data_IF_621140996545
#
_entry.id   IF_621140996545
#
_cell.length_a   1.000
_cell.length_b   1.000
_cell.length_c   1.000
_cell.angle_alpha   90.00
_cell.angle_beta   90.00
_cell.angle_gamma   90.00
#
_symmetry.space_group_name_H-M   'P 1'
#
loop_
_entity.id
_entity.type
_entity.pdbx_description
1 polymer ?
#
# COMPACT_ATOMS: atom_id res chain seq x y z
N UNK A 1 23.01 -8.63 -12.63
CA UNK A 1 21.94 -8.85 -13.50
C UNK A 1 21.16 -10.20 -13.32
N UNK A 2 20.47 -9.87 -12.46
CA UNK A 2 20.13 -11.40 -12.35
C UNK A 2 19.05 -11.51 -13.07
N UNK A 3 18.69 -12.86 -13.80
CA UNK A 3 18.53 -13.47 -14.81
C UNK A 3 17.33 -14.89 -14.03
N UNK A 4 16.08 -14.79 -15.29
CA UNK A 4 15.70 -16.52 -14.63
C UNK A 4 14.44 -16.32 -13.53
N UNK A 5 14.63 -17.12 -12.95
CA UNK A 5 13.76 -17.78 -11.65
C UNK A 5 14.20 -17.19 -10.67
N UNK A 6 15.75 -16.76 -10.14
CA UNK A 6 15.69 -15.84 -9.61
C UNK A 6 15.28 -14.52 -9.46
N UNK A 7 14.88 -14.19 -10.45
CA UNK A 7 14.23 -12.62 -10.47
C UNK A 7 12.72 -12.59 -10.53
N UNK A 8 12.00 -13.76 -10.25
CA UNK A 8 10.76 -14.35 -10.10
C UNK A 8 10.54 -14.23 -8.48
N UNK A 9 11.55 -15.16 -7.56
CA UNK A 9 11.44 -14.98 -6.10
C UNK A 9 11.78 -13.42 -5.65
N UNK A 10 12.39 -12.95 -6.12
CA UNK A 10 12.69 -11.34 -5.46
C UNK A 10 11.64 -10.72 -5.62
N UNK A 11 11.08 -10.82 -7.14
CA UNK A 11 9.99 -9.85 -7.03
C UNK A 11 8.43 -10.19 -6.10
N UNK A 12 8.70 -11.64 -6.05
CA UNK A 12 7.61 -11.92 -4.81
C UNK A 12 8.15 -11.46 -3.76
N UNK A 13 9.02 -11.83 -2.98
CA UNK A 13 9.62 -11.54 -1.84
C UNK A 13 9.38 -9.86 -1.73
N UNK A 14 9.81 -8.83 -2.53
CA UNK A 14 9.60 -7.82 -2.12
C UNK A 14 8.20 -7.34 -2.27
N UNK A 15 7.43 -7.68 -3.13
CA UNK A 15 5.76 -7.46 -3.43
C UNK A 15 5.25 -7.83 -1.47
N UNK A 16 5.38 -9.06 -1.37
CA UNK A 16 5.26 -9.19 0.20
C UNK A 16 5.98 -8.71 1.22
N UNK A 17 6.99 -8.50 1.13
CA UNK A 17 7.78 -7.24 2.00
C UNK A 17 7.27 -6.51 1.93
N UNK A 18 7.07 -5.87 1.09
CA UNK A 18 6.09 -4.47 1.03
C UNK A 18 4.73 -3.91 1.73
N UNK A 19 3.94 -5.29 0.73
CA UNK A 19 2.84 -5.23 1.22
C UNK A 19 2.69 -5.22 3.02
N UNK A 20 3.70 -5.81 3.67
CA UNK A 20 3.15 -6.30 4.80
C UNK A 20 4.16 -5.46 5.44
N UNK A 21 5.17 -4.13 4.72
CA UNK A 21 5.67 -3.21 5.64
C UNK A 21 4.72 -1.92 5.27
N UNK A 22 3.91 -1.92 4.42
CA UNK A 22 2.89 -1.10 4.58
C UNK A 22 1.76 -1.03 5.31
N UNK A 23 1.27 -2.49 5.35
CA UNK A 23 0.24 -2.97 6.28
C UNK A 23 1.11 -3.03 7.84
N UNK A 24 2.13 -2.73 7.82
CA UNK A 24 2.59 -2.39 9.81
C UNK A 24 2.54 -1.10 9.83
N UNK A 25 3.06 -0.18 9.16
CA UNK A 25 3.23 1.37 9.10
C UNK A 25 2.05 1.73 9.44
N UNK A 26 0.62 1.34 8.87
CA UNK A 26 -0.39 1.92 8.85
C UNK A 26 -1.08 1.61 10.01
N UNK A 27 -1.01 0.09 10.89
CA UNK A 27 -1.22 -0.42 11.95
C UNK A 27 -0.31 0.75 13.15
N UNK A 28 1.00 1.11 13.29
CA UNK A 28 1.87 2.41 13.90
C UNK A 28 1.28 3.74 13.64
N UNK A 29 1.01 3.91 12.27
CA UNK A 29 0.24 5.26 12.66
C UNK A 29 -1.39 5.25 12.90
N UNK A 30 -2.02 4.23 13.09
CA UNK A 30 -3.57 4.00 13.76
C UNK A 30 -3.19 4.00 15.39
N UNK A 31 -2.22 2.95 15.34
CA UNK A 31 -1.94 2.92 16.92
C UNK A 31 -0.65 3.36 17.19
N UNK A 32 0.30 4.08 16.97
CA UNK A 32 1.46 4.71 18.11
C UNK A 32 1.91 3.51 19.27
N UNK A 33 3.12 3.07 18.82
CA UNK A 33 4.15 2.35 19.62
C UNK A 33 3.81 0.44 19.75
N UNK A 34 2.66 -0.06 18.61
CA UNK A 34 1.80 -1.10 18.81
C UNK A 34 3.30 -2.17 18.32
N UNK A 35 3.96 -1.49 16.82
CA UNK A 35 4.84 -2.27 16.37
C UNK A 35 6.04 -1.94 16.46
N UNK A 36 6.57 -0.60 16.77
CA UNK A 36 7.66 -0.15 17.21
C UNK A 36 8.02 -0.72 18.63
N UNK A 37 7.35 -0.98 19.38
CA UNK A 37 7.82 -1.52 20.46
C UNK A 37 8.41 -3.58 20.18
N UNK A 38 8.49 -4.00 19.59
CA UNK A 38 8.63 -5.32 18.57
C UNK A 38 9.84 -5.21 17.62
N UNK A 39 9.59 -3.94 16.72
CA UNK A 39 10.58 -4.33 15.53
C UNK A 39 10.37 -2.74 15.38
N UNK A 40 11.68 -2.05 14.82
CA UNK A 40 12.13 -0.71 14.33
C UNK A 40 11.63 -0.66 13.17
N UNK A 41 10.48 0.22 12.59
CA UNK A 41 10.04 0.11 11.59
C UNK A 41 11.10 0.61 10.65
N UNK A 42 11.91 1.40 11.05
CA UNK A 42 12.91 2.10 10.18
C UNK A 42 13.99 1.07 9.01
N UNK A 43 14.58 0.37 10.25
CA UNK A 43 14.96 -0.76 9.97
C UNK A 43 14.32 -1.69 8.40
N UNK A 44 12.71 -2.01 8.90
CA UNK A 44 12.39 -3.03 8.35
C UNK A 44 11.87 -2.07 7.15
N UNK A 45 11.81 -0.85 6.81
CA UNK A 45 11.36 0.20 5.63
C UNK A 45 13.27 0.01 4.85
N UNK A 46 13.92 0.50 5.31
CA UNK A 46 15.77 0.57 4.54
C UNK A 46 15.88 -1.28 4.02
N UNK A 47 15.12 -2.24 4.99
CA UNK A 47 15.02 -3.25 3.82
C UNK A 47 14.49 -3.34 2.66
N UNK A 48 12.94 -3.02 2.88
CA UNK A 48 12.19 -2.90 1.81
C UNK A 48 12.73 -1.96 0.58
N UNK A 49 13.21 -0.87 0.78
CA UNK A 49 13.65 -0.14 -0.45
C UNK A 49 15.17 -0.43 -0.56
N UNK A 50 16.27 -1.25 -0.23
CA UNK A 50 17.01 -2.14 -0.99
C UNK A 50 16.57 -3.33 -1.59
N UNK A 51 15.99 -3.96 -1.14
CA UNK A 51 15.03 -5.17 -1.82
C UNK A 51 14.56 -4.46 -3.38
N UNK A 52 13.70 -3.91 -2.93
CA UNK A 52 12.78 -2.73 -3.91
C UNK A 52 13.85 -2.29 -5.44
N UNK A 53 14.98 -1.89 -4.82
CA UNK A 53 15.76 -1.29 -5.85
C UNK A 53 16.25 -2.99 -6.29
N UNK A 54 17.22 -3.79 -6.12
CA UNK A 54 17.38 -5.05 -6.27
C UNK A 54 16.25 -5.69 -7.89
N UNK A 55 14.93 -5.29 -7.42
CA UNK A 55 13.94 -6.20 -7.80
C UNK A 55 13.68 -5.27 -9.38
N UNK A 56 14.38 -4.11 -9.28
CA UNK A 56 13.93 -2.55 -10.31
C UNK A 56 15.10 -3.37 -11.13
N UNK A 57 16.43 -3.62 -11.15
CA UNK A 57 17.37 -4.06 -11.82
C UNK A 57 17.64 -5.37 -12.23
N UNK A 58 16.31 -6.23 -11.27
CA UNK A 58 15.66 -7.46 -12.21
C UNK A 58 14.81 -7.89 -13.37
N UNK A 59 15.59 -8.91 -14.45
CA UNK A 59 14.61 -8.87 -15.23
C UNK A 59 13.66 -9.70 -15.19
N UNK A 60 12.32 -9.10 -15.54
CA UNK A 60 11.10 -10.12 -15.01
C UNK A 60 10.98 -10.39 -16.52
N UNK A 61 10.11 -12.05 -16.81
CA UNK A 61 9.26 -11.89 -18.39
C UNK A 61 7.93 -11.42 -17.96
N UNK A 62 7.56 -10.80 -18.99
CA UNK A 62 6.38 -10.17 -19.07
C UNK A 62 5.28 -11.25 -18.76
N UNK A 63 4.42 -11.23 -17.50
CA UNK A 63 2.98 -11.71 -17.30
C UNK A 63 2.41 -10.91 -18.06
N UNK A 64 1.06 -11.36 -18.40
CA UNK A 64 -0.24 -11.17 -19.05
C UNK A 64 -1.22 -10.44 -18.56
N UNK A 65 -1.07 -9.38 -18.22
CA UNK A 65 -2.29 -9.22 -17.08
C UNK A 65 -3.79 -9.45 -17.40
N UNK A 66 -4.36 -9.84 -16.83
CA UNK A 66 -5.85 -10.07 -17.12
C UNK A 66 -6.53 -8.78 -16.71
N UNK A 67 -7.59 -8.71 -17.62
CA UNK A 67 -8.38 -7.30 -17.50
C UNK A 67 -9.03 -6.55 -16.13
N UNK A 68 -9.33 -5.77 -16.45
CA UNK A 68 -9.65 -5.74 -14.98
C UNK A 68 -11.68 -5.54 -14.68
N UNK A 69 -11.79 -6.42 -14.13
CA UNK A 69 -13.37 -7.26 -13.10
C UNK A 69 -14.25 -5.78 -12.92
N UNK A 70 -15.48 -6.07 -12.72
CA UNK A 70 -16.40 -5.33 -12.17
C UNK A 70 -16.04 -5.67 -10.57
N UNK A 71 -15.54 -6.35 -9.99
CA UNK A 71 -15.19 -6.65 -8.66
C UNK A 71 -14.14 -5.89 -8.10
N UNK A 72 -13.54 -5.38 -9.45
CA UNK A 72 -12.03 -4.19 -8.62
C UNK A 72 -12.59 -3.45 -8.17
N UNK A 73 -13.79 -2.38 -9.01
CA UNK A 73 -14.69 -1.38 -8.89
C UNK A 73 -14.96 -1.42 -7.81
N UNK A 74 -16.02 -2.39 -6.86
CA UNK A 74 -16.35 -2.75 -5.47
C UNK A 74 -15.30 -2.88 -4.81
N UNK A 75 -14.39 -3.18 -4.81
CA UNK A 75 -13.12 -3.61 -3.78
C UNK A 75 -12.92 -1.96 -3.78
N UNK A 76 -12.31 -1.19 -4.55
CA UNK A 76 -11.69 0.19 -4.48
C UNK A 76 -12.90 1.29 -3.60
N UNK A 77 -14.16 0.68 -4.02
CA UNK A 77 -15.08 1.66 -3.52
C UNK A 77 -14.87 1.22 -1.96
N UNK A 78 -14.94 0.30 -1.60
CA UNK A 78 -14.32 -0.81 -0.17
C UNK A 78 -13.41 0.09 0.50
N UNK A 79 -12.31 0.38 0.03
CA UNK A 79 -11.40 0.79 0.12
C UNK A 79 -11.57 2.20 0.60
N UNK A 80 -11.72 2.97 -0.19
CA UNK A 80 -12.13 4.52 0.19
C UNK A 80 -12.73 4.81 1.01
N UNK A 81 -13.65 3.61 1.32
CA UNK A 81 -15.23 3.95 3.09
C UNK A 81 -14.11 3.79 3.87
N UNK A 82 -13.18 2.19 4.24
CA UNK A 82 -11.77 2.33 4.78
C UNK A 82 -11.16 2.99 5.25
N UNK A 83 -10.71 3.74 4.09
CA UNK A 83 -9.31 5.15 4.24
C UNK A 83 -10.46 6.12 5.31
N UNK A 84 -11.71 6.26 4.74
CA UNK A 84 -12.45 7.64 5.17
C UNK A 84 -12.26 7.64 6.73
N UNK A 85 -12.79 6.02 7.28
CA UNK A 85 -13.12 5.48 8.39
C UNK A 85 -11.61 5.86 9.06
N UNK A 86 -10.63 5.56 8.45
CA UNK A 86 -9.49 5.23 9.33
C UNK A 86 -8.88 7.16 9.90
N UNK A 87 -8.92 7.48 8.77
CA UNK A 87 -8.87 9.35 8.51
C UNK A 87 -9.28 9.67 9.53
N UNK A 88 -10.81 9.36 9.44
CA UNK A 88 -11.96 10.03 10.15
C UNK A 88 -11.15 9.88 12.27
N UNK A 89 -11.38 8.50 12.22
CA UNK A 89 -11.01 8.29 13.40
C UNK A 89 -9.98 9.06 14.25
N UNK A 90 -8.82 8.74 13.52
CA UNK A 90 -6.99 9.00 13.50
C UNK A 90 -7.40 10.78 13.66
N UNK A 91 -8.28 11.60 12.96
CA UNK A 91 -8.40 13.21 12.87
C UNK A 91 -9.47 13.57 13.86
N UNK A 92 -10.20 12.89 14.48
CA UNK A 92 -11.53 12.99 15.77
C UNK A 92 -11.36 14.23 16.30
N UNK A 93 -9.71 14.65 17.01
CA UNK A 93 -9.14 15.82 17.60
C UNK A 93 -9.42 16.94 16.99
N UNK A 94 -9.64 16.87 15.62
CA UNK A 94 -9.50 18.11 15.02
C UNK A 94 -11.06 19.05 14.64
N UNK A 95 -12.59 18.13 15.47
CA UNK A 95 -13.45 18.61 15.56
C UNK A 95 -14.35 18.38 13.97
N UNK A 96 -14.60 19.48 13.86
CA UNK A 96 -15.80 19.53 11.93
C UNK A 96 -14.37 19.31 10.69
N UNK A 97 -12.90 20.01 10.65
CA UNK A 97 -12.29 19.69 9.85
C UNK A 97 -11.80 18.23 9.81
N UNK A 98 -11.70 17.76 10.73
CA UNK A 98 -11.63 15.74 10.45
C UNK A 98 -12.90 15.44 9.51
N UNK A 99 -14.07 16.08 9.32
CA UNK A 99 -15.12 15.57 8.66
C UNK A 99 -14.54 16.23 6.77
N UNK A 100 -14.39 17.17 6.73
CA UNK A 100 -13.68 17.81 5.68
C UNK A 100 -12.50 16.55 4.59
N UNK A 101 -11.42 16.65 5.78
CA UNK A 101 -10.32 16.19 5.48
C UNK A 101 -10.33 14.67 5.58
N UNK A 102 -11.09 13.81 5.53
CA UNK A 102 -11.22 12.67 6.05
C UNK A 102 -12.31 12.59 4.71
N UNK A 103 -13.55 13.32 3.98
CA UNK A 103 -14.14 13.26 3.00
C UNK A 103 -12.97 13.48 1.75
N UNK A 104 -12.02 14.48 1.85
CA UNK A 104 -11.51 14.81 0.42
C UNK A 104 -10.66 13.71 0.31
N UNK A 105 -9.83 12.58 1.57
CA UNK A 105 -8.92 12.26 1.24
C UNK A 105 -9.21 10.78 0.75
N UNK A 106 -10.57 10.29 0.81
CA UNK A 106 -11.48 9.12 0.74
C UNK A 106 -12.08 9.10 -0.49
N UNK A 107 -12.05 10.71 -1.37
CA UNK A 107 -12.39 10.71 -2.77
C UNK A 107 -10.95 10.32 -3.22
N UNK A 108 -9.89 11.05 -2.79
CA UNK A 108 -8.77 11.00 -3.67
C UNK A 108 -8.24 9.16 -3.39
N UNK A 109 -8.31 8.97 -2.29
CA UNK A 109 -8.02 7.41 -2.32
C UNK A 109 -8.56 6.39 -3.65
N UNK A 110 -10.25 7.12 -4.05
CA UNK A 110 -10.76 6.22 -4.72
C UNK A 110 -10.81 6.76 -6.37
N UNK A 111 -10.15 8.31 -6.78
CA UNK A 111 -9.76 8.15 -7.69
C UNK A 111 -8.42 7.61 -8.07
N UNK A 112 -7.32 8.07 -7.17
CA UNK A 112 -5.73 6.93 -7.31
C UNK A 112 -6.07 5.76 -7.80
N UNK A 113 -7.16 5.15 -6.84
CA UNK A 113 -7.29 3.63 -7.43
C UNK A 113 -8.00 3.22 -8.83
N UNK A 114 -9.18 4.47 -9.12
CA UNK A 114 -9.63 4.00 -10.57
C UNK A 114 -8.42 4.56 -11.80
N UNK A 115 -7.80 5.42 -11.48
CA UNK A 115 -6.73 5.70 -12.00
C UNK A 115 -5.33 4.79 -12.74
N UNK A 116 -5.43 3.95 -11.18
CA UNK A 116 -4.17 2.63 -11.55
C UNK A 116 -4.95 1.77 -12.18
N UNK A 117 -6.25 1.49 -11.75
CA UNK A 117 -6.66 0.24 -12.48
C UNK A 117 -7.45 0.67 -13.81
N UNK A 118 -7.13 1.93 -14.47
CA UNK A 118 -7.08 2.22 -15.45
C UNK A 118 -6.03 2.50 -16.27
N UNK A 119 -4.89 2.69 -15.72
CA UNK A 119 -3.48 3.01 -16.20
C UNK A 119 -3.11 1.63 -16.21
N UNK A 120 -3.81 0.56 -16.00
CA UNK A 120 -3.02 -0.96 -16.08
C UNK A 120 -4.17 -1.55 -17.46
#
# INVERSE_FOLDING_TARGET
>A
MIKGNSAIIINHLFQTLLATCLLLLLVEQIWQGTVSVYINLNYLLVIVVITGIIDVFSEKPVLFKEKPTTKDYLFVFALGIIGFAIIKYKTHQLGNLSWIISLVAGILIILLSIMVLNDE
#
